data_IF_268818247417
#
_entry.id   IF_268818247417
#
_cell.length_a   1.000
_cell.length_b   1.000
_cell.length_c   1.000
_cell.angle_alpha   90.00
_cell.angle_beta   90.00
_cell.angle_gamma   90.00
#
_symmetry.space_group_name_H-M   'P 1'
#
loop_
_entity.id
_entity.type
_entity.pdbx_description
1 polymer ?
#
# COMPACT_ATOMS: atom_id res chain seq x y z
N UNK A 1 -17.39 1.00 5.48
CA UNK A 1 -15.82 1.63 5.58
C UNK A 1 -14.42 1.13 4.91
N UNK A 2 -13.91 1.43 4.00
CA UNK A 2 -12.84 0.93 3.01
C UNK A 2 -11.43 1.27 4.02
N UNK A 3 -11.55 2.13 5.05
CA UNK A 3 -10.34 2.25 6.18
C UNK A 3 -10.51 0.79 7.28
N UNK A 4 -11.41 -0.19 7.90
CA UNK A 4 -11.85 -1.28 8.25
C UNK A 4 -10.74 -2.26 7.91
N UNK A 5 -10.63 -3.04 6.52
CA UNK A 5 -10.15 -3.44 5.58
C UNK A 5 -8.29 -3.59 5.98
N UNK A 6 -8.01 -2.13 6.09
CA UNK A 6 -6.61 -1.77 5.93
C UNK A 6 -6.08 -1.91 6.71
N UNK A 7 -6.89 -1.25 7.79
CA UNK A 7 -6.60 -1.15 9.61
C UNK A 7 -6.58 -2.55 10.17
N UNK A 8 -7.37 -3.40 9.78
CA UNK A 8 -7.37 -4.89 10.27
C UNK A 8 -6.84 -6.26 9.08
N UNK A 9 -5.70 -5.70 8.34
CA UNK A 9 -4.95 -6.42 7.23
C UNK A 9 -3.95 -7.15 7.94
N UNK A 10 -3.39 -8.05 7.97
CA UNK A 10 -3.00 -9.42 8.78
C UNK A 10 -1.45 -9.43 8.07
N UNK A 11 -0.16 -8.93 8.96
CA UNK A 11 1.01 -9.00 8.85
C UNK A 11 0.95 -10.11 7.65
N UNK A 12 1.76 -9.40 6.53
CA UNK A 12 1.76 -10.67 5.40
C UNK A 12 2.67 -11.34 5.36
N UNK A 13 2.59 -12.64 5.24
CA UNK A 13 3.49 -14.22 5.57
C UNK A 13 4.03 -14.32 4.37
N UNK A 14 3.69 -13.64 3.01
CA UNK A 14 4.04 -14.48 1.96
C UNK A 14 3.87 -13.13 0.81
N UNK A 15 4.83 -13.65 -0.21
CA UNK A 15 5.14 -12.14 -1.17
C UNK A 15 3.83 -12.04 -1.80
N UNK A 16 3.31 -13.00 -2.25
CA UNK A 16 1.61 -12.38 -2.95
C UNK A 16 0.66 -11.30 -1.96
N UNK A 17 0.80 -11.37 -0.51
CA UNK A 17 0.19 -10.65 0.19
C UNK A 17 0.62 -9.01 0.36
N UNK A 18 2.12 -9.23 0.31
CA UNK A 18 2.34 -8.00 0.00
C UNK A 18 2.22 -7.16 -1.02
N UNK A 19 2.48 -8.10 -2.07
CA UNK A 19 1.51 -7.40 -3.44
C UNK A 19 0.27 -6.74 -3.09
N UNK A 20 -0.75 -7.78 -3.16
CA UNK A 20 -2.03 -7.19 -2.60
C UNK A 20 -2.20 -6.44 -1.83
N UNK A 21 -1.63 -5.88 -0.98
CA UNK A 21 -1.13 -4.89 -0.15
C UNK A 21 -0.92 -3.54 -0.94
N UNK A 22 -0.01 -3.62 -1.69
CA UNK A 22 0.92 -2.89 -2.24
C UNK A 22 -0.47 -1.98 -3.46
N UNK A 23 -0.33 -2.91 -3.84
CA UNK A 23 -1.98 -3.23 -5.11
C UNK A 23 -2.73 -1.99 -4.22
N UNK A 24 -3.35 -2.18 -3.53
CA UNK A 24 -4.40 -1.72 -2.73
C UNK A 24 -3.56 0.22 -1.93
N UNK A 25 -2.44 0.05 -1.83
CA UNK A 25 -1.49 1.39 -0.73
C UNK A 25 -1.46 2.25 -2.30
N UNK A 26 -1.11 1.62 -3.47
CA UNK A 26 -0.76 2.10 -4.48
C UNK A 26 -2.03 3.07 -5.40
N UNK A 27 -3.46 2.34 -5.15
CA UNK A 27 -4.50 2.61 -5.20
C UNK A 27 -4.79 4.59 -4.74
N UNK A 28 -4.13 4.52 -3.45
CA UNK A 28 -3.79 6.26 -2.73
C UNK A 28 -2.76 6.59 -2.62
N UNK A 29 -1.58 6.02 -3.27
CA UNK A 29 -0.38 6.71 -3.52
C UNK A 29 -0.02 7.97 -3.73
N UNK A 30 -0.83 9.18 -4.32
CA UNK A 30 -1.04 10.56 -4.42
C UNK A 30 -1.59 11.20 -3.54
N UNK A 31 -2.08 10.62 -2.32
CA UNK A 31 -2.59 11.38 -1.49
C UNK A 31 -1.12 11.36 0.04
N UNK A 32 -0.61 9.84 -0.28
CA UNK A 32 0.63 9.73 0.88
C UNK A 32 1.87 10.48 0.38
N UNK A 33 2.55 11.30 1.58
CA UNK A 33 3.50 11.93 1.14
C UNK A 33 4.71 11.32 0.89
N UNK A 34 5.63 10.97 0.04
CA UNK A 34 6.95 10.70 -0.16
C UNK A 34 6.86 8.55 -0.31
N UNK A 35 5.33 8.36 -0.67
CA UNK A 35 4.88 7.22 -1.00
C UNK A 35 5.87 6.18 -1.13
N UNK A 36 6.79 6.05 -2.62
CA UNK A 36 7.81 5.73 -3.22
C UNK A 36 9.23 5.22 -2.04
N UNK A 37 9.15 5.70 -1.53
CA UNK A 37 10.02 6.05 -0.07
C UNK A 37 9.68 5.22 0.92
N UNK A 38 8.61 5.31 1.40
CA UNK A 38 7.75 4.06 2.35
C UNK A 38 7.62 3.05 2.12
N UNK A 39 7.67 2.80 0.69
CA UNK A 39 6.81 1.62 0.00
C UNK A 39 7.90 0.64 -0.41
N UNK A 40 9.23 1.44 -0.48
CA UNK A 40 10.58 0.60 -0.97
C UNK A 40 11.12 -0.56 0.03
N UNK A 41 10.75 -0.39 0.90
CA UNK A 41 11.51 -1.56 1.76
C UNK A 41 10.43 -2.59 1.68
N UNK A 42 8.94 -2.38 1.36
CA UNK A 42 7.97 -3.80 0.90
C UNK A 42 8.58 -4.43 -0.16
N UNK A 43 8.81 -3.13 -0.99
CA UNK A 43 8.88 -3.31 -2.87
C UNK A 43 10.49 -4.46 -2.55
N UNK A 44 11.48 -4.50 -1.83
CA UNK A 44 12.46 -4.94 -2.11
C UNK A 44 12.19 -6.32 -1.24
N UNK A 45 11.12 -6.45 -0.53
CA UNK A 45 10.51 -7.94 -0.20
C UNK A 45 10.18 -9.03 -1.64
N UNK A 46 9.83 -8.06 -2.47
CA UNK A 46 9.38 -8.51 -3.63
C UNK A 46 10.16 -8.94 -4.83
N UNK A 47 11.49 -8.16 -4.58
CA UNK A 47 12.52 -8.97 -5.37
C UNK A 47 13.10 -10.67 -5.64
N UNK A 48 13.84 -11.08 -6.79
CA UNK A 48 13.83 -12.26 -6.82
C UNK A 48 12.80 -13.15 -7.81
N UNK A 49 12.88 -14.59 -7.86
CA UNK A 49 12.16 -15.32 -8.90
C UNK A 49 11.21 -15.94 -7.92
N UNK A 50 10.86 -15.85 -7.15
CA UNK A 50 9.54 -17.14 -6.62
C UNK A 50 8.54 -15.41 -6.17
N UNK A 51 7.59 -16.27 -6.90
CA UNK A 51 6.41 -15.25 -6.94
C UNK A 51 5.48 -15.69 -5.24
N UNK A 52 5.86 -17.09 -4.46
CA UNK A 52 4.71 -17.17 -3.32
C UNK A 52 6.04 -17.82 -2.54
N UNK A 53 7.53 -16.91 -2.67
CA UNK A 53 8.50 -16.82 -1.05
C UNK A 53 7.60 -16.61 0.00
N UNK A 54 8.15 -17.39 1.25
CA UNK A 54 8.00 -16.62 2.55
C UNK A 54 8.83 -15.00 2.34
N UNK A 55 8.44 -14.36 3.60
CA UNK A 55 9.19 -12.78 3.83
C UNK A 55 9.19 -12.85 5.09
N UNK A 56 10.40 -12.75 5.25
CA UNK A 56 11.39 -12.39 7.04
C UNK A 56 10.71 -10.96 6.72
N UNK A 57 10.37 -10.75 7.75
CA UNK A 57 10.42 -9.10 8.76
C UNK A 57 11.15 -8.94 9.47
N UNK A 58 12.02 -7.88 8.98
CA UNK A 58 12.60 -6.89 9.63
C UNK A 58 12.16 -6.04 10.79
N UNK A 59 12.69 -5.34 11.63
CA UNK A 59 12.49 -3.85 12.07
C UNK A 59 11.96 -2.71 10.75
N UNK A 60 12.49 -2.79 9.71
CA UNK A 60 12.47 -1.99 9.13
C UNK A 60 11.06 -1.85 8.03
N UNK A 61 11.15 -3.29 7.68
CA UNK A 61 9.95 -3.42 7.03
C UNK A 61 8.51 -3.43 7.60
N UNK A 62 8.35 -4.34 9.26
CA UNK A 62 7.54 -3.79 10.29
C UNK A 62 7.09 -1.92 10.01
N UNK A 63 8.13 -1.95 10.13
CA UNK A 63 7.74 0.01 10.24
C UNK A 63 7.13 0.78 8.79
N UNK A 64 7.62 0.34 7.34
CA UNK A 64 6.96 0.57 6.86
C UNK A 64 5.50 0.20 6.26
N UNK A 65 5.25 -1.27 6.47
CA UNK A 65 3.88 -1.24 6.61
C UNK A 65 3.26 -0.94 7.83
N UNK A 66 3.80 -0.55 9.16
CA UNK A 66 2.40 0.12 9.90
C UNK A 66 2.49 1.75 9.40
N UNK A 67 3.65 1.88 8.91
CA UNK A 67 3.53 3.30 8.57
C UNK A 67 2.54 3.56 7.09
N UNK A 68 2.44 3.11 6.41
CA UNK A 68 1.69 2.75 4.94
C UNK A 68 0.11 2.48 5.86
N UNK A 69 -0.22 1.88 6.72
CA UNK A 69 -1.79 1.15 7.58
C UNK A 69 -2.11 2.38 7.84
N UNK A 70 -1.38 2.98 8.83
CA UNK A 70 -1.55 4.36 9.70
C UNK A 70 -1.96 5.82 8.40
N UNK A 71 -0.99 5.79 7.17
CA UNK A 71 -1.40 6.80 6.58
C UNK A 71 -2.59 6.72 5.73
N UNK A 72 -3.15 5.59 5.73
CA UNK A 72 -3.98 4.78 4.53
C UNK A 72 -5.37 5.10 5.54
N UNK A 73 -4.91 5.10 7.10
CA UNK A 73 -6.60 5.11 7.72
C UNK A 73 -6.59 6.54 8.41
N UNK A 74 -5.70 7.24 8.40
CA UNK A 74 -5.85 8.60 8.82
C UNK A 74 -6.33 9.77 8.12
N UNK A 75 -6.84 10.71 8.37
CA UNK A 75 -7.92 11.01 7.50
C UNK A 75 -8.45 12.33 7.07
N UNK A 76 -7.01 12.60 5.86
CA UNK A 76 -6.70 13.47 4.67
C UNK A 76 -7.02 12.53 3.49
N UNK A 77 -6.57 11.36 3.29
CA UNK A 77 -6.79 10.07 2.66
C UNK A 77 -8.48 9.75 1.87
N UNK A 78 -8.90 10.18 2.43
CA UNK A 78 -10.59 10.25 2.84
C UNK A 78 -11.51 10.93 1.73
N UNK A 79 -10.62 12.27 1.38
CA UNK A 79 -10.86 12.28 0.22
C UNK A 79 -11.16 12.12 -1.12
N UNK A 80 -12.17 11.32 -1.61
CA UNK A 80 -12.18 10.83 -2.45
C UNK A 80 -11.56 11.28 -3.78
N UNK A 81 -11.51 10.68 -4.79
CA UNK A 81 -11.24 11.48 -5.84
C UNK A 81 -12.34 11.72 -6.29
N UNK A 82 -12.54 13.34 -6.51
CA UNK A 82 -13.46 14.27 -6.98
C UNK A 82 -14.27 13.21 -8.17
N UNK A 83 -15.55 12.50 -7.95
CA UNK A 83 -15.85 11.97 -9.31
C UNK A 83 -16.56 13.11 -10.43
N UNK A 84 -16.87 13.91 -9.78
CA UNK A 84 -17.21 14.86 -10.83
C UNK A 84 -15.73 15.78 -11.85
N UNK A 85 -14.92 15.29 -11.51
CA UNK A 85 -13.98 15.15 -12.48
C UNK A 85 -14.03 14.27 -13.45
N UNK A 86 -14.41 14.94 -14.75
CA UNK A 86 -14.51 14.51 -16.05
C UNK A 86 -13.62 13.85 -16.61
N UNK A 87 -13.53 12.21 -16.85
CA UNK A 87 -12.67 11.74 -17.37
C UNK A 87 -12.38 12.60 -18.82
N UNK A 88 -11.21 13.26 -19.20
CA UNK A 88 -11.26 13.86 -20.36
C UNK A 88 -10.41 12.77 -21.14
N UNK A 89 -11.13 12.02 -22.13
CA UNK A 89 -10.91 11.19 -23.06
C UNK A 89 -10.44 12.22 -24.21
N UNK A 90 -8.90 11.81 -24.25
CA UNK A 90 -8.31 12.56 -25.63
C UNK A 90 -8.84 11.73 -26.84
N UNK A 91 -9.50 12.53 -27.90
CA UNK A 91 -9.96 12.35 -29.51
C UNK A 91 -8.64 11.79 -29.60
#
# INVERSE_FOLDING_TARGET
MKSKAIRDFPAPTIKTEIRAFLGLAGYYRQYIPMFSIIAAPLTDLLKGRSKKGEVTWSAEYTAAFEKLKTLLTSEPVLYAPDFTKKIRVAD
#
